data_IF_187310275562
#
_entry.id   IF_187310275562
#
_cell.length_a   1.000
_cell.length_b   1.000
_cell.length_c   1.000
_cell.angle_alpha   90.00
_cell.angle_beta   90.00
_cell.angle_gamma   90.00
#
_symmetry.space_group_name_H-M   'P 1'
#
loop_
_entity.id
_entity.type
_entity.pdbx_description
1 polymer ?
#
# COMPACT_ATOMS: atom_id res chain seq x y z
N UNK A 1 -23.14 6.11 -18.62
CA UNK A 1 -22.48 5.03 -18.61
C UNK A 1 -22.28 3.87 -17.82
N UNK A 2 -22.08 4.02 -16.54
CA UNK A 2 -21.57 3.05 -15.76
C UNK A 2 -22.81 2.48 -14.83
N UNK A 3 -24.08 2.99 -15.21
CA UNK A 3 -25.39 2.46 -14.84
C UNK A 3 -25.71 1.01 -15.71
N UNK A 4 -25.39 1.65 -16.71
CA UNK A 4 -25.65 0.18 -18.18
C UNK A 4 -25.26 -0.91 -17.85
N UNK A 5 -23.46 -1.14 -17.69
CA UNK A 5 -22.87 -1.92 -17.08
C UNK A 5 -23.09 -2.85 -16.12
N UNK A 6 -23.57 -1.92 -14.93
CA UNK A 6 -24.22 -2.17 -13.70
C UNK A 6 -25.70 -2.92 -13.67
N UNK A 7 -26.24 -2.79 -14.68
CA UNK A 7 -27.57 -3.38 -15.09
C UNK A 7 -27.36 -4.44 -15.88
N UNK A 8 -26.56 -4.74 -16.18
CA UNK A 8 -25.84 -5.95 -17.44
C UNK A 8 -25.56 -6.62 -16.25
N UNK A 9 -24.69 -6.31 -15.46
CA UNK A 9 -23.72 -7.45 -14.78
C UNK A 9 -25.01 -8.11 -13.43
N UNK A 10 -26.10 -6.95 -12.87
CA UNK A 10 -26.80 -7.41 -11.72
C UNK A 10 -27.99 -8.60 -12.92
N UNK A 11 -28.16 -8.10 -14.42
CA UNK A 11 -29.26 -8.68 -14.73
C UNK A 11 -28.74 -10.32 -15.38
N UNK A 12 -27.39 -10.10 -15.86
CA UNK A 12 -26.67 -11.44 -15.81
C UNK A 12 -26.60 -12.74 -14.77
N UNK A 13 -26.44 -11.46 -13.83
CA UNK A 13 -26.10 -12.83 -12.19
C UNK A 13 -27.67 -12.94 -11.75
N UNK A 14 -28.88 -12.57 -11.90
CA UNK A 14 -30.56 -12.86 -11.75
C UNK A 14 -30.55 -13.80 -12.68
N UNK A 15 -30.59 -13.84 -13.41
CA UNK A 15 -30.78 -14.94 -14.67
C UNK A 15 -30.28 -16.11 -14.77
N UNK A 16 -28.53 -16.01 -13.95
CA UNK A 16 -27.90 -17.24 -13.32
C UNK A 16 -28.48 -17.73 -12.56
N UNK A 17 -29.14 -17.44 -11.02
CA UNK A 17 -29.51 -17.21 -9.87
C UNK A 17 -31.08 -18.13 -10.31
N UNK A 18 -31.53 -17.66 -10.95
CA UNK A 18 -33.03 -18.01 -11.53
C UNK A 18 -32.66 -19.27 -11.88
N UNK A 19 -31.98 -19.97 -12.93
CA UNK A 19 -31.55 -20.93 -13.54
C UNK A 19 -31.04 -22.08 -12.40
N UNK A 20 -30.14 -21.62 -11.63
CA UNK A 20 -29.96 -22.91 -10.55
C UNK A 20 -30.90 -22.77 -9.72
N UNK A 21 -32.05 -22.01 -9.22
CA UNK A 21 -33.38 -22.33 -8.58
C UNK A 21 -33.96 -23.15 -9.14
N UNK A 22 -34.54 -22.89 -10.53
CA UNK A 22 -35.20 -24.44 -10.77
C UNK A 22 -34.78 -25.70 -10.82
N UNK A 23 -33.47 -25.74 -10.47
CA UNK A 23 -33.12 -27.21 -9.75
C UNK A 23 -32.49 -27.93 -11.12
N UNK A 24 -32.20 -27.47 -12.16
CA UNK A 24 -31.95 -28.25 -13.32
C UNK A 24 -30.33 -28.26 -13.71
N UNK A 25 -29.76 -27.96 -12.91
CA UNK A 25 -28.00 -28.23 -12.67
C UNK A 25 -27.47 -29.11 -11.88
N UNK A 26 -26.80 -30.02 -12.36
CA UNK A 26 -25.84 -30.72 -11.48
C UNK A 26 -24.62 -30.03 -10.51
N UNK A 27 -24.43 -30.28 -9.50
CA UNK A 27 -23.70 -29.74 -8.51
C UNK A 27 -22.46 -29.26 -9.24
N UNK A 28 -21.61 -30.34 -10.18
CA UNK A 28 -20.85 -29.93 -10.99
C UNK A 28 -20.80 -29.32 -12.07
N UNK A 29 -22.39 -28.79 -12.74
CA UNK A 29 -22.35 -28.21 -13.96
C UNK A 29 -22.52 -26.56 -12.99
N UNK A 30 -22.88 -26.70 -11.99
CA UNK A 30 -23.40 -25.15 -11.37
C UNK A 30 -21.36 -24.23 -10.86
N UNK A 31 -20.44 -25.37 -11.00
CA UNK A 31 -19.55 -24.82 -10.22
C UNK A 31 -18.54 -24.53 -11.32
N UNK A 32 -18.66 -24.89 -12.51
CA UNK A 32 -18.63 -24.57 -13.87
C UNK A 32 -18.91 -23.41 -14.09
N UNK A 33 -20.15 -23.42 -14.02
CA UNK A 33 -20.73 -21.70 -14.06
C UNK A 33 -20.39 -20.74 -13.59
N UNK A 34 -20.01 -21.29 -12.30
CA UNK A 34 -19.61 -19.96 -11.04
C UNK A 34 -17.99 -19.78 -11.62
N UNK A 35 -17.30 -20.68 -11.74
CA UNK A 35 -15.60 -20.14 -12.45
C UNK A 35 -15.67 -19.52 -13.86
N UNK A 36 -16.61 -19.59 -14.82
CA UNK A 36 -16.79 -18.89 -15.76
C UNK A 36 -17.27 -17.72 -15.52
N UNK A 37 -17.78 -17.59 -14.79
CA UNK A 37 -18.37 -15.99 -13.80
C UNK A 37 -17.58 -15.54 -12.89
N UNK A 38 -16.79 -16.19 -12.05
CA UNK A 38 -15.43 -15.23 -11.25
C UNK A 38 -14.24 -14.73 -12.32
N UNK A 39 -14.32 -15.60 -13.40
CA UNK A 39 -13.15 -15.27 -14.93
C UNK A 39 -13.65 -14.01 -15.71
N UNK A 40 -14.62 -13.91 -15.78
CA UNK A 40 -15.43 -13.01 -16.55
C UNK A 40 -15.34 -11.37 -15.34
N UNK A 41 -15.20 -11.54 -14.57
CA UNK A 41 -15.62 -10.36 -13.49
C UNK A 41 -14.57 -10.05 -13.30
N UNK A 42 -13.52 -10.82 -12.82
CA UNK A 42 -11.57 -10.56 -12.64
C UNK A 42 -11.59 -9.73 -14.25
N UNK A 43 -11.88 -10.69 -15.65
CA UNK A 43 -11.53 -9.81 -17.09
C UNK A 43 -12.29 -8.38 -17.18
N UNK A 44 -13.62 -8.37 -16.61
CA UNK A 44 -14.18 -7.01 -16.82
C UNK A 44 -13.47 -6.36 -15.75
N UNK A 45 -12.98 -6.54 -14.17
CA UNK A 45 -12.19 -5.91 -13.49
C UNK A 45 -10.93 -5.51 -14.18
N UNK A 46 -10.27 -6.34 -15.00
CA UNK A 46 -8.86 -5.53 -15.01
C UNK A 46 -9.12 -4.81 -16.90
N UNK A 47 -9.88 -4.97 -17.45
CA UNK A 47 -10.34 -4.53 -18.64
C UNK A 47 -10.81 -3.22 -18.24
N UNK A 48 -11.52 -2.78 -16.90
CA UNK A 48 -11.64 -1.58 -16.29
C UNK A 48 -10.41 -0.80 -16.16
N UNK A 49 -9.65 -1.16 -15.25
CA UNK A 49 -8.31 -0.69 -14.61
C UNK A 49 -7.43 -0.55 -16.05
N UNK A 50 -7.51 -1.16 -17.45
CA UNK A 50 -6.87 -1.19 -18.26
C UNK A 50 -7.45 -0.18 -19.83
N UNK A 51 -8.66 0.53 -19.10
CA UNK A 51 -9.31 1.57 -19.67
C UNK A 51 -9.06 2.94 -20.02
N UNK A 52 -8.69 3.01 -18.08
CA UNK A 52 -8.02 4.20 -17.77
C UNK A 52 -6.48 3.94 -18.52
N UNK A 53 -6.27 3.56 -18.97
CA UNK A 53 -4.50 3.61 -19.44
C UNK A 53 -4.87 4.58 -20.98
N UNK A 54 -5.47 5.64 -21.19
CA UNK A 54 -5.21 6.52 -22.39
C UNK A 54 -3.74 7.20 -21.74
N UNK A 55 -2.70 6.76 -22.75
CA UNK A 55 -1.46 7.05 -22.54
C UNK A 55 -1.43 8.04 -23.50
N UNK A 56 -1.49 9.39 -22.55
CA UNK A 56 -1.31 10.62 -22.27
C UNK A 56 0.08 10.63 -21.63
N UNK A 57 1.04 11.05 -22.58
CA UNK A 57 2.65 11.23 -22.35
C UNK A 57 2.80 12.33 -20.85
N UNK A 58 3.13 11.60 -19.41
CA UNK A 58 2.77 12.62 -18.37
C UNK A 58 3.92 13.35 -18.60
N UNK A 59 3.47 15.06 -18.41
CA UNK A 59 3.79 16.29 -18.58
C UNK A 59 5.86 15.98 -17.48
N UNK A 60 6.61 16.49 -17.69
CA UNK A 60 7.45 16.22 -17.62
C UNK A 60 7.88 17.01 -16.12
N UNK A 61 8.36 16.42 -14.99
CA UNK A 61 8.90 17.28 -13.68
C UNK A 61 9.95 17.84 -14.10
N UNK A 62 10.00 19.47 -13.76
CA UNK A 62 11.55 20.21 -13.70
C UNK A 62 12.52 19.30 -13.35
N UNK A 63 13.96 19.27 -14.03
CA UNK A 63 15.13 18.75 -13.38
C UNK A 63 15.34 19.15 -12.22
N UNK A 64 15.38 20.06 -11.43
CA UNK A 64 15.47 21.05 -10.14
C UNK A 64 14.59 19.88 -8.89
N UNK A 65 13.49 19.71 -9.37
CA UNK A 65 12.53 19.04 -8.98
C UNK A 65 12.63 17.72 -8.33
N UNK A 66 13.11 16.86 -9.25
CA UNK A 66 13.37 15.74 -9.91
C UNK A 66 14.77 15.30 -8.99
N UNK A 67 15.91 16.36 -9.04
CA UNK A 67 17.02 15.98 -8.20
C UNK A 67 16.59 16.61 -6.32
N UNK A 68 15.78 17.31 -6.08
CA UNK A 68 15.23 18.21 -4.79
C UNK A 68 14.66 16.64 -3.90
N UNK A 69 13.59 15.74 -4.79
CA UNK A 69 12.98 14.55 -4.32
C UNK A 69 14.18 13.30 -4.46
N UNK A 70 15.37 13.30 -5.65
CA UNK A 70 16.48 12.27 -5.28
C UNK A 70 17.00 12.41 -4.03
N UNK A 71 17.45 13.46 -3.37
CA UNK A 71 18.39 13.93 -2.52
C UNK A 71 17.68 13.59 -1.23
N UNK A 72 16.05 14.10 -0.80
CA UNK A 72 15.62 13.24 0.16
C UNK A 72 15.16 11.94 0.41
N UNK A 73 14.79 11.49 -0.70
CA UNK A 73 14.73 10.02 -0.44
C UNK A 73 16.51 9.37 -0.45
N UNK A 74 17.38 10.17 -0.57
CA UNK A 74 18.57 9.72 -0.25
C UNK A 74 19.52 10.26 1.12
N UNK A 75 18.10 10.88 1.40
CA UNK A 75 18.40 11.30 2.93
C UNK A 75 17.63 10.08 3.89
N UNK A 76 16.40 9.59 3.55
CA UNK A 76 15.95 8.19 4.59
C UNK A 76 16.83 7.27 4.34
N UNK A 77 17.48 6.99 3.07
CA UNK A 77 18.71 5.60 2.96
C UNK A 77 19.03 4.67 4.17
N UNK A 78 19.35 5.97 5.07
CA UNK A 78 19.86 5.14 6.42
C UNK A 78 19.06 4.34 7.59
N UNK A 79 17.83 5.41 7.53
CA UNK A 79 16.44 4.95 7.66
C UNK A 79 16.07 3.78 7.84
N UNK A 80 15.51 3.42 6.63
CA UNK A 80 15.66 2.14 5.92
C UNK A 80 15.72 1.00 6.05
N UNK A 81 17.56 1.41 5.94
CA UNK A 81 18.12 0.05 5.93
C UNK A 81 18.30 -0.04 7.71
N UNK A 82 18.27 0.56 8.14
CA UNK A 82 18.08 0.40 9.89
C UNK A 82 16.70 -0.14 10.66
N UNK A 83 15.64 0.61 10.15
CA UNK A 83 14.47 -0.89 9.71
C UNK A 83 14.32 -1.75 9.40
N UNK A 84 14.98 -2.45 8.16
CA UNK A 84 15.43 -3.37 7.79
C UNK A 84 16.36 -4.44 8.63
N UNK A 85 16.93 -4.07 8.57
CA UNK A 85 18.33 -4.13 10.18
C UNK A 85 17.47 -4.80 11.31
N UNK A 86 16.65 -3.73 11.57
CA UNK A 86 16.09 -4.44 13.12
C UNK A 86 14.97 -4.85 12.90
N UNK A 87 14.38 -5.09 11.86
CA UNK A 87 13.02 -6.13 11.26
C UNK A 87 13.74 -7.76 11.44
N UNK A 88 14.95 -7.90 10.75
CA UNK A 88 15.64 -9.27 10.42
C UNK A 88 15.86 -9.75 12.16
N UNK A 89 16.57 -8.96 12.78
CA UNK A 89 17.10 -9.07 13.81
C UNK A 89 16.74 -9.30 15.27
N UNK A 90 15.39 -8.70 14.99
CA UNK A 90 14.85 -8.43 16.50
C UNK A 90 14.33 -9.70 17.64
N UNK A 91 14.32 -10.58 16.36
CA UNK A 91 13.50 -11.70 17.30
C UNK A 91 14.49 -12.61 17.61
N UNK A 92 15.70 -12.35 17.78
CA UNK A 92 16.89 -12.76 18.16
C UNK A 92 17.52 -12.41 19.79
N UNK A 93 16.97 -10.74 19.87
CA UNK A 93 17.18 -10.19 20.43
C UNK A 93 16.63 -10.20 22.52
N UNK A 94 17.45 -9.51 23.25
CA UNK A 94 16.80 -9.85 24.62
C UNK A 94 15.81 -8.95 24.75
N UNK A 95 15.06 -9.02 25.54
CA UNK A 95 13.70 -7.98 25.45
C UNK A 95 14.24 -6.72 25.83
N UNK A 96 15.08 -6.41 26.88
CA UNK A 96 15.66 -4.75 27.21
C UNK A 96 16.07 -4.00 25.80
N UNK A 97 17.24 -5.10 24.92
CA UNK A 97 17.81 -4.90 24.37
C UNK A 97 17.00 -4.18 22.92
N UNK A 98 15.56 -5.45 22.58
CA UNK A 98 15.05 -4.86 21.34
C UNK A 98 14.07 -3.83 21.63
N UNK A 99 13.55 -3.33 23.05
CA UNK A 99 13.12 -1.84 23.38
C UNK A 99 14.25 -0.93 23.15
N UNK A 100 15.38 -1.25 23.55
CA UNK A 100 16.27 -0.09 23.35
C UNK A 100 16.49 0.56 22.47
N UNK A 101 16.48 -0.59 20.98
CA UNK A 101 16.46 -0.07 19.50
C UNK A 101 15.70 -0.07 19.19
N UNK A 102 14.25 -0.23 19.22
CA UNK A 102 13.06 0.10 18.93
C UNK A 102 12.60 1.22 18.89
N UNK A 103 12.96 2.03 20.31
CA UNK A 103 12.40 2.97 20.84
C UNK A 103 13.23 4.46 19.89
N UNK A 104 14.31 4.56 19.42
CA UNK A 104 15.15 5.58 18.67
C UNK A 104 14.49 4.99 17.40
N UNK A 105 14.39 3.91 16.79
CA UNK A 105 14.00 3.79 16.06
C UNK A 105 12.40 4.78 15.04
N UNK A 106 11.64 4.11 16.34
CA UNK A 106 10.63 4.79 16.06
C UNK A 106 10.42 6.16 16.48
N UNK A 107 11.18 6.86 16.82
CA UNK A 107 11.84 8.45 17.02
C UNK A 107 11.97 8.59 15.89
N UNK A 108 12.91 8.31 15.44
CA UNK A 108 13.19 8.60 13.81
C UNK A 108 12.35 8.47 12.80
N UNK A 109 11.67 7.07 12.66
CA UNK A 109 10.42 7.25 11.95
C UNK A 109 9.44 8.22 11.65
N UNK A 110 9.07 9.06 12.84
CA UNK A 110 8.15 9.77 13.26
C UNK A 110 8.82 11.56 13.34
N UNK A 111 10.33 11.55 13.26
CA UNK A 111 10.82 12.94 12.90
C UNK A 111 11.15 13.24 11.50
N UNK A 112 11.83 11.96 10.50
CA UNK A 112 12.03 11.92 9.41
C UNK A 112 11.49 11.78 8.04
N UNK A 113 10.73 10.37 8.53
CA UNK A 113 9.40 9.54 7.60
C UNK A 113 8.72 9.89 7.62
N UNK A 114 7.70 10.10 8.77
CA UNK A 114 6.25 10.71 8.40
C UNK A 114 6.04 12.25 7.96
N UNK A 115 6.96 13.14 8.20
CA UNK A 115 6.96 14.44 7.82
C UNK A 115 7.12 14.32 6.65
N UNK A 116 8.04 13.73 5.86
CA UNK A 116 8.60 13.53 4.17
C UNK A 116 6.90 13.20 3.89
N UNK A 117 6.53 12.02 4.13
CA UNK A 117 5.68 11.08 3.33
C UNK A 117 4.05 12.33 3.20
N UNK A 118 4.41 13.09 4.81
CA UNK A 118 2.52 13.73 4.55
C UNK A 118 2.90 15.29 4.03
N UNK A 119 4.37 15.57 3.43
CA UNK A 119 4.78 16.61 2.82
C UNK A 119 4.32 16.21 1.28
N UNK A 120 4.50 14.91 1.01
CA UNK A 120 4.33 14.55 -0.45
C UNK A 120 2.81 14.60 -0.62
N UNK A 121 2.56 13.79 0.05
CA UNK A 121 0.73 13.81 -0.04
C UNK A 121 0.06 15.08 -0.06
N UNK A 122 0.97 16.02 0.63
CA UNK A 122 -0.15 17.52 0.81
C UNK A 122 0.80 18.76 -0.45
N UNK A 123 1.51 18.43 -1.12
CA UNK A 123 2.22 19.20 -1.79
C UNK A 123 2.41 18.58 -3.42
N UNK A 124 3.14 17.43 -3.11
CA UNK A 124 4.10 16.80 -4.42
C UNK A 124 2.49 15.92 -5.09
N UNK A 125 1.91 15.17 -4.78
CA UNK A 125 1.01 14.16 -4.92
C UNK A 125 -0.07 15.40 -6.11
N UNK A 126 -0.69 16.13 -5.15
CA UNK A 126 -1.65 16.85 -5.68
C UNK A 126 -1.34 17.46 -7.52
N UNK A 127 0.03 17.80 -7.41
CA UNK A 127 0.58 18.24 -8.60
C UNK A 127 1.03 17.06 -9.79
N UNK A 128 1.31 15.95 -9.32
CA UNK A 128 1.22 14.80 -10.39
C UNK A 128 -0.18 14.44 -10.42
N UNK A 129 -0.75 14.28 -9.48
CA UNK A 129 -1.90 13.98 -9.82
C UNK A 129 -2.81 14.64 -10.96
N UNK A 130 -2.89 15.45 -11.42
CA UNK A 130 -3.07 16.71 -12.41
C UNK A 130 -2.54 16.40 -13.38
N UNK A 131 -1.01 15.73 -13.68
CA UNK A 131 -0.44 15.74 -14.61
C UNK A 131 -0.90 14.29 -15.14
N UNK A 132 -1.23 13.64 -14.15
CA UNK A 132 -1.76 11.48 -14.77
C UNK A 132 -2.61 12.00 -15.34
N UNK A 133 -3.56 12.48 -14.80
CA UNK A 133 -5.18 12.44 -15.33
C UNK A 133 -5.45 11.20 -14.87
N UNK A 134 -7.27 10.85 -14.74
CA UNK A 134 -8.04 9.88 -14.46
C UNK A 134 -8.82 10.04 -12.89
N UNK A 135 -9.02 9.41 -12.37
CA UNK A 135 -10.13 9.89 -11.48
C UNK A 135 -9.00 9.41 -9.93
N UNK A 136 -8.31 8.80 -9.87
CA UNK A 136 -7.37 8.81 -8.77
C UNK A 136 -6.43 8.24 -8.90
N UNK A 137 -5.29 9.04 -9.82
CA UNK A 137 -4.08 7.48 -10.56
C UNK A 137 -2.99 7.59 -9.03
N UNK A 138 -3.09 7.81 -7.98
CA UNK A 138 -1.97 8.11 -7.07
C UNK A 138 -2.91 7.31 -5.79
N UNK A 139 -3.74 6.63 -5.69
CA UNK A 139 -4.72 5.84 -5.06
C UNK A 139 -4.19 4.95 -3.82
N UNK A 140 -3.25 4.25 -4.86
CA UNK A 140 -2.29 2.88 -4.26
C UNK A 140 -1.50 3.56 -3.54
N UNK A 141 -0.59 4.66 -4.16
CA UNK A 141 0.13 5.28 -3.21
C UNK A 141 0.19 5.76 -1.63
N UNK A 142 -0.83 6.88 -1.81
CA UNK A 142 -2.38 7.46 -0.95
C UNK A 142 -2.37 6.33 0.17
N UNK A 143 -2.79 5.42 -0.26
CA UNK A 143 -3.39 4.28 0.57
C UNK A 143 -1.90 3.29 1.82
N UNK A 144 -0.90 3.50 0.78
CA UNK A 144 0.20 3.21 1.59
C UNK A 144 0.93 3.64 2.76
N UNK A 145 1.15 5.30 2.12
CA UNK A 145 1.36 6.16 3.22
C UNK A 145 0.33 5.72 3.98
N UNK A 146 -1.14 6.23 4.15
CA UNK A 146 -1.86 5.51 5.64
C UNK A 146 -1.82 4.10 6.09
N UNK A 147 -1.06 3.29 5.64
CA UNK A 147 -0.65 2.04 6.26
C UNK A 147 0.74 2.05 6.67
N UNK A 148 1.90 3.13 5.93
CA UNK A 148 3.16 3.06 7.32
C UNK A 148 2.57 4.36 8.15
N UNK A 149 1.50 4.79 8.22
CA UNK A 149 1.00 5.54 9.51
C UNK A 149 0.68 4.71 10.70
N UNK A 150 -0.31 4.06 10.35
CA UNK A 150 -0.76 3.02 10.74
C UNK A 150 0.17 2.41 11.64
N UNK A 151 1.18 1.76 10.79
CA UNK A 151 1.96 0.90 11.38
C UNK A 151 2.84 1.60 12.61
N UNK A 152 3.35 2.77 12.21
CA UNK A 152 4.43 3.58 13.27
C UNK A 152 3.82 3.85 14.64
N UNK A 153 2.34 3.90 14.29
CA UNK A 153 1.76 4.52 15.97
C UNK A 153 1.48 3.59 16.39
N UNK A 154 1.38 1.72 15.66
CA UNK A 154 0.88 0.37 16.18
C UNK A 154 2.43 0.56 17.18
N UNK A 155 3.43 0.55 16.32
CA UNK A 155 4.64 0.04 17.19
C UNK A 155 4.79 1.25 17.87
N UNK A 156 4.62 2.49 18.13
CA UNK A 156 4.86 2.90 19.12
C UNK A 156 4.10 2.54 20.54
N UNK A 157 2.51 2.42 20.28
CA UNK A 157 1.76 2.27 21.52
C UNK A 157 2.47 0.96 22.17
N UNK A 158 2.83 -0.11 21.31
CA UNK A 158 3.04 -1.73 21.76
C UNK A 158 4.10 -1.59 22.21
N UNK A 159 5.28 -0.24 21.95
CA UNK A 159 6.26 -0.17 22.88
C UNK A 159 6.41 0.32 24.24
N UNK A 160 5.32 1.64 23.65
CA UNK A 160 5.40 1.85 25.36
C UNK A 160 4.59 0.97 26.37
N UNK A 161 3.48 0.49 25.37
CA UNK A 161 2.74 -0.35 26.91
C UNK A 161 3.61 -2.02 27.58
N UNK A 162 4.68 -1.91 26.32
CA UNK A 162 6.01 -3.05 26.77
C UNK A 162 6.52 -2.53 27.83
N UNK A 163 6.85 -1.25 27.75
CA UNK A 163 7.72 -0.17 29.24
C UNK A 163 6.53 0.01 30.28
N UNK A 164 5.73 0.03 29.72
CA UNK A 164 5.13 0.61 31.33
C UNK A 164 4.31 -0.64 32.17
N UNK A 165 4.72 -1.88 31.60
CA UNK A 165 5.13 -3.20 32.91
C UNK A 165 3.08 -3.63 32.93
N UNK A 166 2.39 -3.90 32.36
CA UNK A 166 1.09 -4.00 32.31
C UNK A 166 1.13 -5.74 31.61
N UNK A 167 1.46 -6.73 32.86
CA UNK A 167 1.39 -7.72 32.58
C UNK A 167 0.24 -9.00 31.82
N UNK A 168 -0.83 -8.37 31.88
CA UNK A 168 -2.15 -9.18 31.72
C UNK A 168 -2.41 -9.13 30.04
N UNK A 169 -2.12 -8.33 29.43
CA UNK A 169 -2.22 -7.25 28.07
C UNK A 169 -1.05 -7.30 27.27
N UNK A 170 0.20 -6.77 27.80
CA UNK A 170 0.86 -6.31 26.71
C UNK A 170 1.46 -6.90 25.65
N UNK A 171 1.71 -6.40 24.59
CA UNK A 171 1.74 -6.98 23.29
C UNK A 171 3.13 -7.81 23.49
N UNK A 172 3.26 -9.09 22.52
CA UNK A 172 4.19 -10.27 23.05
C UNK A 172 5.41 -9.13 21.54
N UNK A 173 6.70 -9.92 22.19
CA UNK A 173 7.89 -9.33 21.17
C UNK A 173 7.79 -9.90 19.88
N UNK A 174 7.03 -10.83 19.59
CA UNK A 174 6.62 -11.64 18.41
C UNK A 174 5.18 -10.59 18.04
N UNK A 175 4.42 -10.34 18.70
CA UNK A 175 3.79 -9.19 18.06
C UNK A 175 4.47 -8.33 17.56
N UNK A 176 5.24 -7.18 18.46
CA UNK A 176 5.87 -6.59 17.93
C UNK A 176 6.74 -6.55 16.54
N UNK A 177 7.51 -7.75 16.34
CA UNK A 177 8.31 -7.96 15.67
C UNK A 177 7.23 -8.15 14.33
N UNK A 178 6.09 -8.78 14.69
CA UNK A 178 5.41 -9.16 12.71
C UNK A 178 5.06 -8.12 12.36
N UNK A 179 4.70 -6.43 13.60
CA UNK A 179 4.57 -4.67 12.95
C UNK A 179 5.22 -4.90 12.51
N UNK A 180 6.44 -4.58 12.64
CA UNK A 180 8.00 -4.10 12.34
C UNK A 180 8.05 -4.43 10.69
N UNK A 181 8.25 -6.33 10.53
CA UNK A 181 7.86 -6.64 9.84
C UNK A 181 7.60 -6.31 8.37
N UNK A 182 6.18 -6.03 8.82
CA UNK A 182 5.04 -5.10 8.24
C UNK A 182 5.51 -4.07 7.49
N UNK A 183 5.83 -3.12 8.44
CA UNK A 183 5.86 -1.87 8.12
C UNK A 183 7.70 -1.89 7.36
N UNK A 184 8.57 -2.70 7.44
CA UNK A 184 9.43 -3.31 6.52
C UNK A 184 8.94 -3.41 4.97
N UNK A 185 8.34 -4.41 4.73
CA UNK A 185 7.67 -4.86 3.37
C UNK A 185 7.22 -3.31 2.83
N UNK A 186 6.19 -3.12 3.85
CA UNK A 186 5.33 -1.62 3.18
C UNK A 186 5.71 -0.57 2.40
N UNK A 187 7.34 -0.55 3.51
CA UNK A 187 8.23 1.03 3.26
C UNK A 187 9.14 0.22 1.95
N UNK A 188 9.48 -0.64 1.87
CA UNK A 188 10.23 -1.10 0.28
C UNK A 188 9.01 -1.27 -0.30
N UNK A 189 8.19 -1.97 -0.82
CA UNK A 189 7.03 -1.67 -1.75
C UNK A 189 7.09 -0.28 -2.03
N UNK A 190 6.41 0.87 -0.99
CA UNK A 190 6.14 1.76 -1.14
C UNK A 190 7.25 2.70 -1.95
N UNK A 191 8.35 2.44 -1.51
CA UNK A 191 9.60 3.51 -1.95
C UNK A 191 9.99 3.07 -3.50
N UNK A 192 9.82 1.58 -3.76
CA UNK A 192 10.07 1.11 -5.15
C UNK A 192 9.01 1.57 -6.03
N UNK A 193 7.77 1.78 -5.94
CA UNK A 193 6.72 2.55 -6.46
C UNK A 193 6.72 3.78 -6.99
N UNK A 194 7.51 4.34 -5.73
CA UNK A 194 7.64 6.22 -6.09
C UNK A 194 8.66 5.94 -7.12
N UNK A 195 10.23 6.06 -7.26
CA UNK A 195 11.13 5.51 -7.99
C UNK A 195 10.58 5.36 -9.16
N UNK A 196 9.66 3.91 -8.97
CA UNK A 196 9.14 3.46 -10.56
C UNK A 196 8.09 4.63 -11.17
N UNK A 197 7.44 5.56 -10.30
CA UNK A 197 6.97 6.99 -10.90
C UNK A 197 7.68 7.82 -11.01
N UNK A 198 8.60 8.17 -10.47
CA UNK A 198 9.40 9.48 -10.93
C UNK A 198 10.39 9.26 -11.61
N UNK A 199 10.78 7.89 -11.82
CA UNK A 199 11.42 7.34 -13.43
C UNK A 199 10.46 7.43 -14.28
N UNK A 200 9.41 7.58 -14.43
CA UNK A 200 8.22 7.69 -15.62
C UNK A 200 8.49 9.28 -16.07
N UNK A 201 8.62 10.28 -14.87
CA UNK A 201 8.69 11.45 -15.22
C UNK A 201 9.67 12.09 -15.88
N UNK A 202 11.07 11.36 -15.56
CA UNK A 202 12.78 11.46 -15.87
C UNK A 202 12.58 11.84 -17.55
N UNK A 203 12.07 10.31 -17.82
CA UNK A 203 12.35 9.37 -19.37
C UNK A 203 11.85 10.49 -20.28
N UNK A 204 11.37 11.67 -20.13
CA UNK A 204 10.33 12.62 -20.63
C UNK A 204 11.37 13.52 -22.03
N UNK A 205 12.64 13.28 -21.47
CA UNK A 205 13.87 14.25 -22.38
C UNK A 205 14.39 13.37 -23.63
#
# INVERSE_FOLDING_TARGET
MTIQSIVVGMGLSLLAMLAAAMGQLPPLAGAIVQEVIDVAVIANALRAIGAGRGATVPPALGAGALARIEREHAALAPLLARTHELAHRLHGLADDTALSELAPLITQLQHDLLPHEHSDEAELYPELAAKLGGDDPLAALSQSHREIFRLVRLLQRMTADRTGGSSSSAPTRRDIHGVLRRLDVVLDLHFAQEEELFRNFDATT
#
